data_IF_244070834824
#
_entry.id   IF_244070834824
#
_cell.length_a   1.000
_cell.length_b   1.000
_cell.length_c   1.000
_cell.angle_alpha   90.00
_cell.angle_beta   90.00
_cell.angle_gamma   90.00
#
_symmetry.space_group_name_H-M   'P 1'
#
loop_
_entity.id
_entity.type
_entity.pdbx_description
1 polymer ?
#
# COMPACT_ATOMS: atom_id res chain seq x y z
N UNK A 1 38.04 24.16 58.58
CA UNK A 1 38.91 23.10 58.16
C UNK A 1 38.40 21.88 58.48
N UNK A 2 37.37 20.87 57.71
CA UNK A 2 38.01 20.16 56.29
C UNK A 2 37.72 18.67 57.15
N UNK A 3 37.73 17.55 56.08
CA UNK A 3 37.12 17.50 54.83
C UNK A 3 35.90 16.50 55.03
N UNK A 4 34.88 16.71 53.75
CA UNK A 4 34.22 15.63 53.61
C UNK A 4 34.52 13.81 53.69
N UNK A 5 33.63 13.14 53.51
CA UNK A 5 33.83 11.61 53.55
C UNK A 5 33.59 10.82 52.21
N UNK A 6 34.72 11.02 50.64
CA UNK A 6 34.22 10.44 49.55
C UNK A 6 33.69 9.16 49.77
N UNK A 7 32.63 9.31 48.66
CA UNK A 7 31.93 7.65 48.11
C UNK A 7 32.99 6.94 47.44
N UNK A 8 32.74 5.26 48.27
CA UNK A 8 33.25 4.10 48.05
C UNK A 8 33.02 3.68 46.40
N UNK A 9 33.73 4.00 45.72
CA UNK A 9 34.09 3.29 44.09
C UNK A 9 33.78 1.76 44.39
N UNK A 10 32.49 0.93 43.83
CA UNK A 10 32.68 -0.40 43.87
C UNK A 10 33.45 -0.72 42.43
N UNK A 11 35.24 -1.25 42.52
CA UNK A 11 35.45 -2.21 41.52
C UNK A 11 35.41 -3.33 41.64
N UNK A 12 34.45 -3.45 40.42
CA UNK A 12 33.95 -5.14 40.04
C UNK A 12 35.04 -5.23 39.92
N UNK A 13 34.85 -6.77 40.24
CA UNK A 13 35.97 -7.81 39.26
C UNK A 13 36.27 -8.11 38.16
N UNK A 14 37.27 -8.57 37.42
CA UNK A 14 36.87 -9.14 35.99
C UNK A 14 36.22 -10.24 35.71
N UNK A 15 35.78 -10.85 37.18
CA UNK A 15 34.93 -12.03 37.25
C UNK A 15 33.89 -11.60 37.19
N UNK A 16 32.80 -10.80 37.83
CA UNK A 16 31.71 -9.83 37.43
C UNK A 16 31.28 -9.49 36.43
N UNK A 17 32.17 -8.85 35.81
CA UNK A 17 32.04 -8.47 34.29
C UNK A 17 31.53 -9.45 33.53
N UNK A 18 32.26 -11.14 33.41
CA UNK A 18 32.65 -12.08 32.80
C UNK A 18 31.11 -12.73 32.46
N UNK A 19 30.53 -12.85 34.18
CA UNK A 19 29.32 -13.12 34.34
C UNK A 19 28.19 -12.32 33.60
N UNK A 20 28.17 -11.22 33.92
CA UNK A 20 27.03 -9.95 33.08
C UNK A 20 27.29 -10.53 32.26
N UNK A 21 28.43 -10.61 31.16
CA UNK A 21 28.29 -11.16 29.53
C UNK A 21 27.70 -12.40 29.27
N UNK A 22 28.31 -13.39 30.67
CA UNK A 22 27.70 -14.62 30.14
C UNK A 22 25.64 -14.96 30.61
N UNK A 23 25.16 -14.10 31.42
CA UNK A 23 23.97 -13.79 31.45
C UNK A 23 23.73 -13.27 30.01
N UNK A 24 24.21 -12.08 29.99
CA UNK A 24 23.49 -11.47 28.65
C UNK A 24 23.55 -12.22 27.55
N UNK A 25 24.79 -12.70 27.37
CA UNK A 25 24.77 -14.19 25.95
C UNK A 25 23.44 -14.94 26.28
N UNK A 26 23.57 -15.53 27.41
CA UNK A 26 22.33 -16.74 27.59
C UNK A 26 20.77 -16.10 27.36
N UNK A 27 20.65 -14.78 27.91
CA UNK A 27 19.64 -14.08 27.56
C UNK A 27 19.32 -14.10 26.03
N UNK A 28 19.80 -13.51 25.51
CA UNK A 28 20.20 -13.28 24.09
C UNK A 28 19.90 -14.93 23.31
N UNK A 29 20.23 -15.80 23.72
CA UNK A 29 20.28 -17.06 23.14
C UNK A 29 18.89 -17.73 23.20
N UNK A 30 18.33 -17.35 24.48
CA UNK A 30 16.52 -17.34 24.58
C UNK A 30 15.94 -16.90 23.66
N UNK A 31 15.87 -15.34 23.70
CA UNK A 31 15.10 -14.56 23.07
C UNK A 31 15.35 -14.71 21.30
N UNK A 32 16.79 -15.00 20.80
CA UNK A 32 16.71 -15.76 19.66
C UNK A 32 16.48 -16.99 19.23
N UNK A 33 16.16 -18.20 20.34
CA UNK A 33 15.28 -19.39 20.32
C UNK A 33 13.91 -18.88 20.37
N UNK A 34 13.18 -18.20 21.23
CA UNK A 34 11.71 -18.07 21.03
C UNK A 34 11.42 -17.44 19.79
N UNK A 35 12.24 -16.32 18.93
CA UNK A 35 12.00 -15.75 18.05
C UNK A 35 12.04 -17.09 16.45
N UNK A 36 12.92 -17.69 17.00
CA UNK A 36 12.89 -19.07 16.07
C UNK A 36 11.81 -19.94 15.93
N UNK A 37 11.49 -20.25 17.02
CA UNK A 37 9.91 -21.05 17.26
C UNK A 37 8.60 -20.41 16.76
N UNK A 38 8.83 -18.82 16.89
CA UNK A 38 7.69 -18.15 16.49
C UNK A 38 7.76 -18.05 14.91
N UNK A 39 8.98 -18.04 14.49
CA UNK A 39 9.12 -18.18 12.58
C UNK A 39 8.67 -19.00 12.40
N UNK A 40 8.97 -20.14 13.17
CA UNK A 40 8.88 -21.70 12.36
C UNK A 40 7.05 -21.98 12.86
N UNK A 41 6.56 -21.37 13.36
CA UNK A 41 4.98 -21.17 13.48
C UNK A 41 4.76 -20.59 12.46
N UNK A 42 4.75 -19.40 12.44
CA UNK A 42 4.23 -18.49 11.32
C UNK A 42 4.21 -18.89 9.89
N UNK A 43 5.78 -19.75 9.55
CA UNK A 43 5.79 -20.51 8.41
C UNK A 43 5.31 -21.41 7.96
N UNK A 44 4.20 -22.15 9.19
CA UNK A 44 3.28 -23.36 9.41
C UNK A 44 2.09 -22.73 9.23
N UNK A 45 1.77 -21.07 9.86
CA UNK A 45 0.26 -20.59 9.27
C UNK A 45 0.21 -20.24 7.57
N UNK A 46 1.56 -19.47 7.30
CA UNK A 46 1.25 -19.29 6.14
C UNK A 46 1.38 -20.34 5.03
N UNK A 47 1.94 -21.45 5.44
CA UNK A 47 2.15 -22.64 4.49
C UNK A 47 0.18 -23.14 4.30
N UNK A 48 -0.09 -22.86 5.95
CA UNK A 48 -1.65 -23.68 5.76
C UNK A 48 -2.74 -22.34 4.90
N UNK A 49 -2.68 -21.25 5.44
CA UNK A 49 -3.03 -20.15 4.76
C UNK A 49 -3.25 -19.98 2.85
N UNK A 50 -1.54 -20.77 2.45
CA UNK A 50 -2.09 -20.78 1.03
C UNK A 50 -2.72 -22.40 0.18
N UNK A 51 -2.37 -23.09 1.43
CA UNK A 51 -3.40 -24.10 1.25
C UNK A 51 -5.25 -23.86 0.98
N UNK A 52 -5.42 -22.80 1.98
CA UNK A 52 -6.77 -23.18 1.85
C UNK A 52 -7.19 -21.48 0.77
N UNK A 53 -6.52 -20.90 0.71
CA UNK A 53 -6.02 -19.88 -0.53
C UNK A 53 -6.49 -20.71 -1.94
N UNK A 54 -5.37 -21.65 -2.27
CA UNK A 54 -5.42 -22.39 -3.44
C UNK A 54 -6.71 -23.20 -3.65
N UNK A 55 -7.33 -23.68 -2.34
CA UNK A 55 -8.55 -24.54 -2.23
C UNK A 55 -9.42 -23.83 -2.55
N UNK A 56 -10.23 -21.88 -1.79
CA UNK A 56 -11.05 -21.15 -2.41
C UNK A 56 -10.82 -20.62 -3.69
N UNK A 57 -9.78 -20.24 -4.35
CA UNK A 57 -9.50 -20.24 -5.78
C UNK A 57 -10.09 -21.31 -6.71
N UNK A 58 -10.06 -23.08 -6.25
CA UNK A 58 -10.54 -23.91 -7.22
C UNK A 58 -12.04 -23.90 -7.21
N UNK A 59 -12.68 -23.67 -5.63
CA UNK A 59 -13.91 -23.41 -5.65
C UNK A 59 -14.50 -22.45 -6.37
N UNK A 60 -14.03 -20.98 -6.43
CA UNK A 60 -14.62 -20.25 -7.49
C UNK A 60 -14.41 -20.57 -8.80
N UNK A 61 -13.37 -21.33 -8.91
CA UNK A 61 -13.46 -21.74 -10.73
C UNK A 61 -14.62 -22.78 -11.10
N UNK A 62 -14.95 -23.96 -10.05
CA UNK A 62 -15.66 -24.72 -10.28
C UNK A 62 -17.43 -23.94 -10.24
N UNK A 63 -17.43 -23.22 -9.42
CA UNK A 63 -18.82 -22.13 -9.16
C UNK A 63 -19.13 -21.53 -10.50
N UNK A 64 -18.15 -20.81 -10.51
CA UNK A 64 -18.09 -19.72 -12.04
C UNK A 64 -18.47 -20.76 -13.36
N UNK A 65 -17.89 -22.26 -13.20
CA UNK A 65 -18.34 -23.18 -14.51
C UNK A 65 -19.41 -23.29 -14.39
N UNK A 66 -20.26 -23.31 -13.30
CA UNK A 66 -21.89 -23.92 -13.05
C UNK A 66 -22.52 -22.84 -13.09
N UNK A 67 -22.08 -21.54 -12.92
CA UNK A 67 -22.83 -20.16 -13.34
C UNK A 67 -23.60 -20.27 -14.67
N UNK A 68 -21.95 -20.54 -15.71
CA UNK A 68 -22.23 -20.44 -16.58
C UNK A 68 -22.81 -21.61 -17.43
N UNK A 69 -22.68 -22.85 -16.80
CA UNK A 69 -24.25 -24.06 -17.38
C UNK A 69 -25.29 -23.34 -17.38
N UNK A 70 -25.52 -22.76 -15.99
CA UNK A 70 -27.05 -22.48 -15.99
C UNK A 70 -27.87 -21.39 -16.59
N UNK A 71 -26.62 -20.38 -16.82
CA UNK A 71 -27.06 -19.29 -18.02
C UNK A 71 -27.28 -19.47 -19.62
N UNK A 72 -26.21 -20.48 -19.81
CA UNK A 72 -26.43 -20.87 -21.20
C UNK A 72 -27.77 -22.24 -20.98
N UNK A 73 -28.03 -22.77 -20.14
CA UNK A 73 -29.43 -23.38 -20.11
C UNK A 73 -30.58 -22.40 -20.21
N UNK A 74 -30.47 -21.60 -19.23
CA UNK A 74 -31.70 -20.43 -19.12
C UNK A 74 -31.89 -19.94 -20.71
N UNK A 75 -30.46 -19.54 -21.54
CA UNK A 75 -31.44 -19.17 -22.71
C UNK A 75 -31.69 -19.39 -23.69
N UNK A 76 -31.17 -21.27 -23.64
CA UNK A 76 -31.44 -21.67 -24.73
C UNK A 76 -33.49 -21.89 -24.16
N UNK A 77 -33.78 -22.42 -22.89
CA UNK A 77 -34.77 -22.51 -22.57
C UNK A 77 -35.86 -21.30 -22.93
N UNK A 78 -35.30 -19.96 -22.65
CA UNK A 78 -36.18 -18.79 -23.51
C UNK A 78 -36.24 -18.56 -24.97
N UNK A 79 -35.17 -19.34 -25.49
CA UNK A 79 -35.17 -19.36 -26.54
C UNK A 79 -35.99 -19.99 -27.31
N UNK A 80 -36.48 -20.88 -26.77
CA UNK A 80 -37.57 -22.29 -27.16
C UNK A 80 -38.80 -21.72 -26.67
N UNK A 81 -39.16 -21.36 -25.53
CA UNK A 81 -40.31 -20.71 -25.28
C UNK A 81 -40.63 -19.27 -25.94
N UNK A 82 -39.66 -18.95 -26.27
CA UNK A 82 -39.67 -17.69 -27.54
C UNK A 82 -40.38 -17.91 -29.03
N UNK A 83 -40.03 -19.27 -29.32
CA UNK A 83 -40.25 -19.50 -30.63
C UNK A 83 -41.70 -20.50 -30.80
N UNK A 84 -42.12 -21.08 -29.64
CA UNK A 84 -43.09 -21.71 -28.89
C UNK A 84 -44.28 -20.61 -29.02
N UNK A 85 -44.36 -19.51 -28.51
CA UNK A 85 -44.98 -18.18 -28.31
C UNK A 85 -45.53 -17.94 -29.23
N UNK A 86 -44.04 -17.34 -30.11
CA UNK A 86 -44.54 -17.33 -31.37
C UNK A 86 -45.30 -17.90 -33.06
N UNK A 87 -44.94 -19.56 -32.43
CA UNK A 87 -45.80 -20.34 -33.11
C UNK A 87 -47.89 -20.04 -32.77
N UNK A 88 -47.76 -20.18 -31.28
CA UNK A 88 -48.99 -19.93 -30.88
C UNK A 88 -50.02 -19.03 -31.30
N UNK A 89 -49.03 -17.57 -31.19
CA UNK A 89 -49.53 -16.20 -31.79
C UNK A 89 -50.18 -16.44 -33.06
N UNK A 90 -49.41 -17.32 -33.79
CA UNK A 90 -49.71 -17.36 -35.23
C UNK A 90 -50.85 -18.46 -35.53
N UNK A 91 -50.86 -19.53 -34.53
CA UNK A 91 -52.25 -20.32 -34.62
C UNK A 91 -53.14 -19.42 -33.94
N UNK A 92 -52.94 -18.73 -33.09
CA UNK A 92 -54.33 -18.26 -32.66
C UNK A 92 -54.74 -17.34 -33.49
N UNK A 93 -54.01 -16.66 -34.02
CA UNK A 93 -54.56 -15.02 -35.53
C UNK A 93 -55.77 -16.36 -36.64
N UNK A 94 -54.58 -17.36 -37.26
CA UNK A 94 -55.59 -17.82 -37.59
C UNK A 94 -56.99 -18.39 -37.41
N UNK A 95 -56.97 -18.87 -36.18
CA UNK A 95 -58.47 -20.24 -35.86
C UNK A 95 -59.24 -18.50 -35.06
N UNK A 96 -58.61 -17.00 -35.15
CA UNK A 96 -59.35 -16.03 -34.75
C UNK A 96 -60.10 -15.27 -36.00
N UNK A 97 -59.37 -15.89 -37.39
CA UNK A 97 -59.65 -15.29 -38.64
C UNK A 97 -60.94 -16.47 -38.79
N UNK A 98 -60.52 -17.67 -38.56
CA UNK A 98 -61.42 -18.41 -38.88
C UNK A 98 -63.32 -18.38 -37.89
N UNK A 99 -63.07 -18.00 -36.95
CA UNK A 99 -64.07 -17.76 -35.74
C UNK A 99 -64.71 -16.39 -36.66
N UNK A 100 -64.56 -15.64 -37.08
CA UNK A 100 -64.99 -14.44 -38.13
C UNK A 100 -65.95 -14.70 -38.97
N UNK A 101 -64.76 -15.18 -40.01
CA UNK A 101 -65.49 -16.47 -41.34
C UNK A 101 -66.54 -16.85 -40.83
N UNK A 102 -66.59 -17.86 -39.74
CA UNK A 102 -67.82 -18.38 -39.36
C UNK A 102 -68.76 -17.42 -39.19
N UNK A 103 -68.80 -16.79 -38.09
CA UNK A 103 -69.74 -16.13 -38.01
C UNK A 103 -70.42 -15.20 -39.01
N UNK A 104 -69.53 -14.74 -39.90
CA UNK A 104 -70.10 -14.09 -41.49
C UNK A 104 -71.48 -15.10 -41.92
N UNK A 105 -70.80 -16.75 -42.23
CA UNK A 105 -71.76 -17.71 -42.80
C UNK A 105 -72.83 -18.01 -42.15
N UNK A 106 -73.35 -18.07 -40.50
CA UNK A 106 -74.20 -17.34 -39.64
C UNK A 106 -74.81 -17.16 -39.86
N UNK A 107 -74.61 -15.04 -39.84
CA UNK A 107 -75.23 -14.43 -40.24
C UNK A 107 -76.16 -14.48 -41.56
N UNK A 108 -75.15 -14.57 -42.56
CA UNK A 108 -76.16 -15.27 -43.64
C UNK A 108 -77.44 -16.21 -43.69
N UNK A 109 -76.79 -17.59 -42.73
CA UNK A 109 -78.03 -18.41 -42.55
C UNK A 109 -79.14 -17.80 -41.79
N UNK A 110 -78.69 -17.23 -40.61
CA UNK A 110 -79.72 -16.53 -40.14
C UNK A 110 -80.73 -15.62 -40.89
N UNK A 111 -80.21 -14.90 -41.89
CA UNK A 111 -81.23 -14.33 -42.76
C UNK A 111 -81.96 -14.56 -43.56
N UNK A 112 -81.43 -16.37 -43.70
CA UNK A 112 -82.51 -17.19 -45.20
C UNK A 112 -83.14 -17.82 -44.24
N UNK A 113 -82.85 -17.88 -43.00
CA UNK A 113 -84.24 -18.77 -41.64
C UNK A 113 -84.98 -17.50 -41.67
N UNK A 114 -84.85 -16.75 -41.43
CA UNK A 114 -86.08 -15.45 -41.21
C UNK A 114 -86.43 -14.74 -42.90
N UNK A 115 -85.98 -15.51 -43.79
CA UNK A 115 -86.84 -15.03 -45.03
C UNK A 115 -87.42 -15.97 -44.82
N UNK A 116 -87.65 -17.35 -44.67
CA UNK A 116 -87.94 -18.52 -45.11
C UNK A 116 -89.55 -18.72 -44.10
N UNK A 117 -89.24 -18.09 -42.53
CA UNK A 117 -89.83 -18.38 -41.37
C UNK A 117 -91.38 -17.14 -42.06
N UNK A 118 -90.75 -16.21 -42.65
CA UNK A 118 -91.78 -15.12 -42.94
C UNK A 118 -92.92 -15.47 -44.43
N UNK A 119 -92.13 -16.41 -45.16
CA UNK A 119 -93.08 -17.43 -46.11
C UNK A 119 -94.00 -18.40 -45.49
N UNK A 120 -92.91 -18.70 -45.00
CA UNK A 120 -93.97 -20.04 -43.65
C UNK A 120 -95.81 -18.74 -43.42
N UNK A 121 -94.88 -17.30 -42.50
CA UNK A 121 -96.32 -17.04 -41.99
C UNK A 121 -97.35 -16.17 -43.16
N UNK A 122 -96.90 -15.72 -44.05
CA UNK A 122 -97.86 -15.46 -45.63
C UNK A 122 -98.64 -17.17 -45.17
N UNK A 123 -97.93 -18.13 -45.88
CA UNK A 123 -98.63 -19.57 -45.95
C UNK A 123 -99.60 -19.77 -45.20
N UNK A 124 -99.45 -19.27 -44.13
CA UNK A 124 -100.34 -19.52 -42.76
C UNK A 124 -101.35 -18.64 -42.84
N UNK A 125 -101.37 -17.25 -42.84
CA UNK A 125 -102.61 -16.12 -43.35
C UNK A 125 -103.14 -16.82 -44.54
N UNK A 126 -103.35 -17.18 -45.64
CA UNK A 126 -103.58 -17.71 -46.91
C UNK A 126 -104.15 -18.76 -46.39
N UNK A 127 -103.61 -19.91 -45.43
CA UNK A 127 -104.86 -21.14 -45.03
C UNK A 127 -105.50 -20.90 -44.20
N UNK A 128 -105.69 -19.71 -43.53
CA UNK A 128 -107.02 -19.02 -42.91
C UNK A 128 -107.75 -18.34 -43.39
N UNK A 129 -107.76 -17.56 -44.11
CA UNK A 129 -108.58 -16.94 -45.24
C UNK A 129 -109.15 -18.09 -45.83
N UNK A 130 -108.44 -19.18 -46.65
CA UNK A 130 -109.10 -20.18 -47.00
C UNK A 130 -110.29 -21.25 -45.97
N UNK A 131 -110.10 -21.39 -44.82
CA UNK A 131 -111.12 -22.08 -43.87
C UNK A 131 -111.76 -21.04 -43.71
N UNK A 132 -111.48 -19.30 -43.65
CA UNK A 132 -112.81 -18.82 -43.18
C UNK A 132 -113.92 -18.66 -44.44
N UNK A 133 -113.57 -18.92 -45.69
CA UNK A 133 -114.20 -19.22 -46.80
C UNK A 133 -114.95 -19.97 -46.82
N UNK A 134 -114.67 -21.29 -46.35
CA UNK A 134 -115.33 -22.52 -46.31
C UNK A 134 -116.12 -22.37 -45.07
N UNK A 135 -116.02 -21.80 -44.34
CA UNK A 135 -117.05 -21.82 -42.70
C UNK A 135 -117.82 -20.62 -43.87
N UNK A 136 -117.93 -19.85 -44.50
CA UNK A 136 -119.07 -19.33 -45.14
C UNK A 136 -120.13 -19.68 -45.97
N UNK A 137 -119.74 -20.89 -46.90
CA UNK A 137 -120.44 -21.96 -47.34
C UNK A 137 -121.06 -23.02 -46.73
N UNK A 138 -121.52 -22.94 -45.63
CA UNK A 138 -121.78 -24.41 -44.52
C UNK A 138 -123.25 -23.44 -43.58
N UNK A 139 -124.09 -22.67 -44.75
CA UNK A 139 -125.33 -22.24 -44.08
C UNK A 139 -126.37 -22.98 -45.44
N UNK A 140 -126.71 -24.33 -44.88
CA UNK A 140 -127.73 -25.22 -45.81
C UNK A 140 -128.33 -25.83 -44.92
N UNK A 141 -129.87 -26.01 -44.38
CA UNK A 141 -130.61 -26.57 -43.47
C UNK A 141 -130.71 -28.04 -43.51
N UNK A 142 -130.57 -28.76 -44.49
CA UNK A 142 -131.18 -30.08 -44.15
C UNK A 142 -130.05 -31.17 -43.99
N UNK A 143 -128.76 -30.80 -44.43
CA UNK A 143 -127.76 -31.38 -43.87
C UNK A 143 -127.25 -31.98 -42.04
N UNK A 144 -127.91 -31.02 -41.46
CA UNK A 144 -127.71 -30.53 -39.80
C UNK A 144 -127.98 -32.01 -38.76
N UNK A 145 -128.50 -33.16 -39.78
CA UNK A 145 -128.86 -34.08 -38.21
C UNK A 145 -127.99 -35.16 -38.48
N UNK A 146 -127.25 -35.45 -39.75
CA UNK A 146 -126.33 -36.74 -40.06
C UNK A 146 -124.68 -35.78 -39.50
N UNK A 147 -124.70 -34.29 -39.79
CA UNK A 147 -123.91 -33.87 -39.60
C UNK A 147 -123.28 -33.14 -38.21
N UNK A 148 -124.27 -33.10 -36.90
CA UNK A 148 -124.34 -33.27 -35.90
C UNK A 148 -123.58 -33.91 -35.16
N UNK A 149 -124.29 -35.28 -35.30
CA UNK A 149 -123.83 -36.74 -35.07
C UNK A 149 -122.40 -36.87 -35.37
N UNK A 150 -121.62 -36.72 -36.92
CA UNK A 150 -120.50 -36.84 -37.20
C UNK A 150 -119.51 -35.71 -36.77
N UNK A 151 -119.75 -33.95 -36.70
CA UNK A 151 -119.29 -33.16 -35.54
C UNK A 151 -119.04 -33.47 -34.26
N UNK A 152 -120.24 -34.27 -33.88
CA UNK A 152 -119.85 -34.39 -31.98
C UNK A 152 -119.08 -35.48 -31.95
N UNK A 153 -118.80 -36.34 -33.23
CA UNK A 153 -117.68 -37.33 -33.38
C UNK A 153 -116.35 -36.70 -33.42
N UNK A 154 -116.05 -35.63 -34.26
CA UNK A 154 -115.29 -35.26 -34.87
C UNK A 154 -114.68 -34.36 -34.04
N UNK A 155 -115.51 -33.40 -33.37
CA UNK A 155 -115.53 -32.42 -32.07
C UNK A 155 -114.57 -33.38 -31.07
N UNK A 156 -115.34 -34.67 -30.65
CA UNK A 156 -114.84 -35.57 -29.69
C UNK A 156 -113.36 -35.90 -29.84
N UNK A 157 -113.25 -35.83 -31.51
CA UNK A 157 -112.07 -36.57 -31.45
C UNK A 157 -111.05 -35.42 -31.82
N UNK A 158 -111.35 -33.95 -31.93
CA UNK A 158 -110.76 -32.71 -32.25
C UNK A 158 -110.32 -32.89 -30.51
N UNK A 159 -110.72 -32.82 -29.75
CA UNK A 159 -110.71 -32.92 -28.42
C UNK A 159 -109.81 -33.75 -28.14
N UNK A 160 -109.82 -34.45 -28.22
CA UNK A 160 -109.30 -35.76 -27.65
C UNK A 160 -107.63 -35.59 -28.74
N UNK A 161 -107.81 -35.35 -29.59
CA UNK A 161 -106.33 -34.58 -29.91
C UNK A 161 -105.58 -33.62 -29.54
N UNK A 162 -106.85 -32.46 -29.12
CA UNK A 162 -105.91 -31.52 -28.87
C UNK A 162 -105.68 -31.51 -26.90
N UNK A 163 -106.28 -32.90 -26.34
CA UNK A 163 -106.12 -33.21 -25.05
C UNK A 163 -104.79 -34.20 -25.36
N UNK A 164 -104.41 -34.79 -26.23
CA UNK A 164 -103.10 -35.66 -26.40
C UNK A 164 -102.18 -34.40 -26.83
N UNK A 165 -102.56 -33.86 -27.47
CA UNK A 165 -101.49 -32.71 -27.65
C UNK A 165 -101.26 -31.88 -25.95
N UNK A 166 -102.06 -31.31 -25.57
CA UNK A 166 -102.26 -30.58 -24.30
C UNK A 166 -101.35 -31.44 -23.41
N UNK A 167 -101.55 -33.07 -23.63
CA UNK A 167 -101.02 -33.92 -22.48
C UNK A 167 -99.38 -33.76 -22.97
N UNK A 168 -98.70 -33.90 -24.38
CA UNK A 168 -97.71 -33.74 -25.07
C UNK A 168 -96.46 -32.69 -24.65
N UNK A 169 -97.78 -31.96 -25.45
CA UNK A 169 -96.99 -30.28 -24.34
C UNK A 169 -96.83 -29.93 -23.05
N UNK A 170 -97.75 -30.70 -22.27
CA UNK A 170 -96.88 -30.54 -21.09
C UNK A 170 -96.42 -31.34 -20.10
N UNK A 171 -96.30 -32.46 -21.40
CA UNK A 171 -95.23 -33.73 -20.74
C UNK A 171 -93.94 -33.05 -21.23
N UNK A 172 -93.33 -32.14 -22.83
CA UNK A 172 -92.35 -31.49 -23.50
C UNK A 172 -92.21 -30.19 -22.50
N UNK A 173 -93.08 -29.54 -22.06
CA UNK A 173 -93.02 -28.22 -20.87
C UNK A 173 -92.34 -28.66 -19.81
N UNK A 174 -92.45 -29.50 -18.98
CA UNK A 174 -91.85 -30.68 -18.16
C UNK A 174 -90.40 -30.77 -18.17
N UNK A 175 -90.45 -31.63 -19.60
CA UNK A 175 -88.96 -31.66 -19.45
C UNK A 175 -88.55 -30.74 -19.81
N UNK A 176 -88.60 -29.91 -20.26
CA UNK A 176 -87.84 -28.65 -20.72
C UNK A 176 -87.67 -27.92 -19.02
N UNK A 177 -88.56 -27.63 -18.75
CA UNK A 177 -87.64 -27.62 -16.96
C UNK A 177 -86.93 -27.99 -16.48
N UNK A 178 -87.06 -29.56 -16.42
CA UNK A 178 -86.46 -30.42 -15.55
C UNK A 178 -84.84 -30.08 -16.74
N UNK A 179 -85.10 -30.18 -18.19
CA UNK A 179 -83.56 -30.06 -18.15
C UNK A 179 -82.63 -28.56 -18.22
N UNK A 180 -83.69 -27.28 -18.77
CA UNK A 180 -83.03 -26.30 -17.84
C UNK A 180 -82.66 -26.47 -16.65
N UNK A 181 -83.25 -26.91 -15.75
CA UNK A 181 -82.93 -26.76 -14.24
C UNK A 181 -81.57 -27.76 -13.83
N UNK A 182 -81.28 -28.77 -14.66
CA UNK A 182 -80.44 -29.87 -14.95
C UNK A 182 -78.82 -29.05 -15.72
N UNK A 183 -79.51 -28.09 -16.62
CA UNK A 183 -78.63 -27.62 -17.08
C UNK A 183 -77.95 -26.07 -16.59
N UNK A 184 -78.35 -25.30 -15.67
CA UNK A 184 -78.56 -24.41 -14.67
C UNK A 184 -77.19 -24.71 -13.81
N UNK A 185 -78.20 -25.94 -12.69
CA UNK A 185 -76.98 -26.68 -11.70
C UNK A 185 -75.71 -27.32 -12.62
N UNK A 186 -75.63 -27.99 -13.71
CA UNK A 186 -74.59 -27.90 -14.32
C UNK A 186 -73.70 -26.68 -14.46
N UNK A 187 -74.37 -25.74 -15.09
CA UNK A 187 -73.32 -24.82 -15.04
C UNK A 187 -72.74 -23.87 -14.03
N UNK A 188 -73.59 -23.74 -12.12
CA UNK A 188 -73.41 -23.58 -11.30
C UNK A 188 -72.20 -24.30 -10.77
N UNK A 189 -72.45 -25.72 -11.05
CA UNK A 189 -70.86 -26.69 -10.51
C UNK A 189 -69.69 -26.34 -11.66
N UNK A 190 -69.75 -25.97 -12.65
CA UNK A 190 -68.34 -25.64 -13.65
C UNK A 190 -67.67 -24.24 -13.29
N UNK A 191 -69.15 -23.18 -12.97
CA UNK A 191 -68.33 -22.53 -12.32
C UNK A 191 -68.02 -22.45 -11.08
N UNK A 192 -68.21 -23.20 -9.83
CA UNK A 192 -67.56 -22.79 -8.86
C UNK A 192 -66.34 -23.86 -8.69
N UNK A 193 -65.86 -24.71 -9.79
CA UNK A 193 -65.18 -25.49 -10.29
C UNK A 193 -63.91 -24.72 -10.57
N UNK A 194 -64.32 -23.51 -11.22
CA UNK A 194 -63.35 -22.55 -12.18
C UNK A 194 -63.27 -21.80 -11.40
N UNK A 195 -64.00 -21.30 -10.37
CA UNK A 195 -63.59 -20.58 -8.83
C UNK A 195 -62.96 -20.84 -8.37
N UNK A 196 -62.90 -22.25 -8.05
CA UNK A 196 -61.99 -22.78 -6.81
C UNK A 196 -60.35 -22.92 -7.71
N UNK A 197 -60.49 -23.30 -8.87
CA UNK A 197 -58.90 -22.95 -9.72
C UNK A 197 -58.26 -21.75 -9.38
N UNK A 198 -58.93 -20.64 -10.18
CA UNK A 198 -58.32 -19.41 -10.11
C UNK A 198 -57.94 -18.86 -8.17
N UNK A 199 -58.79 -19.48 -7.67
CA UNK A 199 -58.29 -19.03 -5.98
C UNK A 199 -57.05 -19.34 -5.81
N UNK A 200 -57.28 -21.19 -6.06
CA UNK A 200 -55.80 -21.70 -5.88
C UNK A 200 -54.30 -20.94 -6.49
N UNK A 201 -54.79 -21.15 -7.68
CA UNK A 201 -53.84 -20.40 -8.50
C UNK A 201 -53.29 -18.76 -7.95
N UNK A 202 -54.30 -18.14 -7.89
CA UNK A 202 -54.04 -16.81 -6.80
C UNK A 202 -53.64 -16.93 -6.02
N UNK A 203 -53.52 -17.99 -5.17
CA UNK A 203 -53.02 -18.51 -3.31
C UNK A 203 -51.59 -18.89 -4.27
N UNK A 204 -51.30 -19.67 -4.79
CA UNK A 204 -50.06 -20.40 -5.29
C UNK A 204 -48.96 -18.97 -5.55
N UNK A 205 -49.91 -18.12 -6.36
CA UNK A 205 -48.82 -16.40 -7.00
C UNK A 205 -48.36 -15.88 -5.62
N UNK A 206 -49.47 -15.60 -4.95
CA UNK A 206 -49.00 -15.18 -3.63
C UNK A 206 -47.95 -15.45 -2.89
N UNK A 207 -48.33 -16.88 -2.91
CA UNK A 207 -46.90 -17.97 -2.18
C UNK A 207 -45.86 -17.53 -2.71
N UNK A 208 -45.36 -17.58 -4.43
CA UNK A 208 -44.36 -17.05 -4.83
C UNK A 208 -44.29 -16.00 -4.76
N UNK A 209 -44.93 -14.70 -4.79
CA UNK A 209 -44.48 -13.96 -4.46
C UNK A 209 -43.95 -13.23 -2.78
N UNK A 210 -44.64 -14.05 -1.83
CA UNK A 210 -44.24 -13.96 -0.67
C UNK A 210 -42.54 -14.64 -0.38
N UNK A 211 -42.17 -15.37 -1.31
CA UNK A 211 -41.14 -16.10 -1.00
C UNK A 211 -40.02 -15.20 -1.91
N UNK A 212 -40.22 -14.86 -2.70
CA UNK A 212 -39.44 -13.93 -3.63
C UNK A 212 -39.33 -12.52 -3.01
N UNK A 213 -40.25 -12.00 -2.31
CA UNK A 213 -39.88 -10.84 -1.40
C UNK A 213 -39.26 -11.35 0.23
N UNK A 214 -39.22 -12.39 0.48
CA UNK A 214 -38.26 -12.63 1.69
C UNK A 214 -36.82 -12.75 1.24
N UNK A 215 -37.04 -13.50 -0.21
CA UNK A 215 -35.26 -14.08 -0.71
C UNK A 215 -35.11 -12.60 -0.75
N UNK A 216 -35.55 -11.63 -1.35
CA UNK A 216 -34.97 -10.27 -1.29
C UNK A 216 -34.52 -9.38 -0.17
N UNK A 217 -35.30 -9.95 0.94
CA UNK A 217 -35.25 -9.14 2.48
C UNK A 217 -33.74 -9.84 2.78
N UNK A 218 -33.73 -10.81 2.57
CA UNK A 218 -32.63 -11.85 3.06
C UNK A 218 -31.42 -11.26 2.77
N UNK A 219 -31.20 -11.02 1.34
CA UNK A 219 -29.65 -10.65 0.60
C UNK A 219 -29.74 -9.09 0.43
N UNK A 220 -30.64 -8.25 0.85
CA UNK A 220 -30.57 -6.86 1.79
C UNK A 220 -29.88 -6.98 2.78
N UNK A 221 -30.65 -7.61 3.95
CA UNK A 221 -29.61 -7.98 5.15
C UNK A 221 -27.94 -7.97 5.21
N UNK A 222 -27.96 -9.49 4.11
CA UNK A 222 -26.43 -9.54 4.04
C UNK A 222 -26.07 -8.39 3.30
N UNK A 223 -26.09 -7.55 2.56
CA UNK A 223 -25.42 -6.59 1.78
C UNK A 223 -25.10 -5.42 3.05
N UNK A 224 -26.20 -5.01 3.77
CA UNK A 224 -26.16 -3.95 4.66
C UNK A 224 -25.52 -5.10 6.06
N UNK A 225 -24.97 -6.01 6.74
CA UNK A 225 -24.31 -6.40 7.14
C UNK A 225 -22.78 -6.43 6.70
N UNK A 226 -22.50 -6.50 5.75
CA UNK A 226 -21.25 -6.62 4.68
C UNK A 226 -21.06 -5.26 4.17
N UNK A 227 -21.97 -4.52 4.20
CA UNK A 227 -21.50 -3.00 4.29
C UNK A 227 -20.93 -2.24 5.84
N UNK A 228 -21.71 -2.96 6.88
CA UNK A 228 -20.98 -2.23 8.48
C UNK A 228 -19.53 -3.35 8.58
N UNK A 229 -19.34 -4.38 8.32
CA UNK A 229 -18.40 -4.94 8.45
C UNK A 229 -16.90 -4.38 7.70
N UNK A 230 -17.64 -3.88 6.37
CA UNK A 230 -16.35 -3.12 5.63
C UNK A 230 -15.78 -1.70 6.31
N UNK A 231 -17.09 -1.15 6.58
CA UNK A 231 -16.90 0.54 7.31
C UNK A 231 -16.22 0.14 8.91
N UNK A 232 -16.15 -1.00 9.08
CA UNK A 232 -15.11 -1.42 10.32
C UNK A 232 -13.93 -1.42 9.64
N UNK A 233 -13.99 -2.44 9.22
CA UNK A 233 -12.44 -2.43 8.76
C UNK A 233 -11.80 -1.38 7.77
N UNK A 234 -12.24 -0.46 7.54
CA UNK A 234 -11.86 0.36 6.66
C UNK A 234 -11.19 1.95 7.96
N UNK A 235 -12.04 1.84 9.30
CA UNK A 235 -11.47 2.15 10.74
C UNK A 235 -10.21 1.50 11.22
N UNK A 236 -10.50 0.21 11.22
CA UNK A 236 -9.08 -0.48 11.59
C UNK A 236 -7.86 0.01 10.78
N UNK A 237 -8.45 -0.40 9.65
CA UNK A 237 -6.83 -0.01 8.72
C UNK A 237 -6.35 1.61 9.06
N UNK A 238 -7.32 2.51 8.68
CA UNK A 238 -6.80 3.70 9.56
C UNK A 238 -6.13 4.17 10.67
N UNK A 239 -7.34 3.21 11.56
CA UNK A 239 -6.25 3.44 13.27
C UNK A 239 -4.57 2.36 13.08
N UNK A 240 -4.50 2.10 12.32
CA UNK A 240 -3.25 0.61 11.91
C UNK A 240 -1.95 1.80 11.53
N UNK A 241 -2.53 2.48 10.41
CA UNK A 241 -1.77 3.52 9.90
C UNK A 241 -1.33 4.62 10.28
N UNK A 242 -1.81 4.87 11.09
CA UNK A 242 -2.00 5.87 12.11
C UNK A 242 -0.97 5.16 13.23
N UNK A 243 -0.97 3.88 14.18
CA UNK A 243 -0.10 3.47 15.01
C UNK A 243 1.22 3.13 14.09
N UNK A 244 1.36 2.87 12.82
CA UNK A 244 2.72 2.75 12.13
C UNK A 244 3.36 3.42 11.71
N UNK A 245 2.56 4.99 11.50
CA UNK A 245 3.32 6.27 11.52
C UNK A 245 3.86 6.54 12.87
N UNK A 246 3.01 6.41 13.65
CA UNK A 246 3.95 6.76 15.04
C UNK A 246 5.22 6.10 15.79
N UNK A 247 4.86 4.71 15.78
CA UNK A 247 5.95 3.74 15.35
C UNK A 247 7.66 4.16 14.66
N UNK A 248 6.81 4.60 13.65
CA UNK A 248 8.26 4.62 12.66
C UNK A 248 8.59 5.91 13.48
N UNK A 249 8.37 7.13 13.51
CA UNK A 249 8.74 8.32 14.63
C UNK A 249 9.04 7.90 15.97
N UNK A 250 8.96 6.93 16.49
CA UNK A 250 9.55 6.12 17.79
C UNK A 250 10.53 5.79 17.68
N UNK A 251 10.97 4.97 16.50
CA UNK A 251 11.91 3.88 15.63
C UNK A 251 13.28 4.85 15.80
N UNK A 252 13.22 6.31 15.09
CA UNK A 252 13.80 6.87 14.64
C UNK A 252 14.80 7.97 15.95
N UNK A 253 13.51 7.83 16.76
CA UNK A 253 13.84 8.57 17.79
C UNK A 253 15.06 8.15 18.46
N UNK A 254 14.42 6.40 18.96
CA UNK A 254 15.68 5.33 19.81
C UNK A 254 17.11 5.43 18.91
N UNK A 255 16.43 5.21 17.70
CA UNK A 255 17.79 5.41 16.99
C UNK A 255 18.88 6.61 17.18
N UNK A 256 18.25 7.48 17.14
CA UNK A 256 19.19 9.16 17.24
C UNK A 256 19.60 8.52 19.10
N UNK A 257 19.06 8.24 20.00
CA UNK A 257 19.13 8.31 21.14
C UNK A 257 20.44 6.90 21.49
N UNK A 258 20.88 6.26 21.03
CA UNK A 258 21.55 5.38 20.48
C UNK A 258 22.64 5.45 20.31
N UNK A 259 22.34 6.60 18.83
CA UNK A 259 23.80 7.30 18.45
C UNK A 259 24.48 8.20 19.58
N UNK A 260 23.61 8.56 19.71
CA UNK A 260 24.20 9.49 20.91
C UNK A 260 24.86 9.02 22.40
N UNK A 261 24.29 7.84 22.58
CA UNK A 261 25.14 7.03 23.58
C UNK A 261 26.11 6.21 23.17
N UNK A 262 26.65 5.84 21.94
CA UNK A 262 27.89 5.59 21.30
C UNK A 262 28.91 6.65 21.31
N UNK A 263 28.21 8.01 20.82
CA UNK A 263 29.47 9.36 20.61
C UNK A 263 29.65 9.04 22.11
N UNK A 264 28.77 9.09 23.35
CA UNK A 264 29.06 9.46 24.37
C UNK A 264 30.07 8.18 24.85
N UNK A 265 29.71 7.27 24.76
CA UNK A 265 30.74 6.41 24.68
C UNK A 265 32.12 6.27 24.61
N UNK A 266 32.10 6.39 23.29
CA UNK A 266 33.73 6.85 22.48
C UNK A 266 34.42 8.10 23.08
N UNK A 267 33.46 9.12 23.40
CA UNK A 267 34.56 9.94 23.48
C UNK A 267 34.71 9.82 25.53
N UNK A 268 33.88 8.88 25.97
CA UNK A 268 35.09 8.84 27.10
C UNK A 268 36.25 7.70 27.35
N UNK A 269 35.92 7.04 26.12
CA UNK A 269 37.04 6.02 26.06
C UNK A 269 38.08 6.89 25.50
N UNK A 270 38.04 7.26 24.59
CA UNK A 270 39.64 8.32 24.17
C UNK A 270 39.64 9.21 25.39
N UNK A 271 39.31 9.92 26.38
CA UNK A 271 39.85 10.33 27.59
C UNK A 271 40.65 9.68 28.16
N UNK A 272 39.71 8.15 28.66
CA UNK A 272 40.23 7.16 29.26
C UNK A 272 41.75 6.94 28.67
N UNK A 273 41.81 6.44 27.12
CA UNK A 273 43.20 6.10 27.12
C UNK A 273 44.46 7.33 27.10
N UNK A 274 43.41 8.43 26.53
CA UNK A 274 44.45 9.85 27.12
C UNK A 274 45.06 9.62 28.24
N UNK A 275 44.09 9.63 29.22
CA UNK A 275 44.41 9.36 30.89
C UNK A 275 45.69 8.47 30.79
N UNK A 276 45.32 7.53 30.53
CA UNK A 276 46.47 5.79 30.91
C UNK A 276 47.76 6.33 29.87
N UNK A 277 47.67 7.01 28.68
CA UNK A 277 48.85 7.29 28.55
C UNK A 277 49.90 8.18 28.96
N UNK A 278 49.23 9.16 29.22
CA UNK A 278 49.50 10.09 30.69
C UNK A 278 50.20 9.07 31.72
N UNK A 279 49.75 8.38 32.79
CA UNK A 279 50.17 7.44 33.38
C UNK A 279 50.99 6.85 33.10
N UNK A 280 51.21 6.33 31.81
CA UNK A 280 52.35 5.07 31.70
C UNK A 280 53.69 6.31 31.08
N UNK A 281 52.83 7.34 30.58
CA UNK A 281 54.37 8.37 30.56
C UNK A 281 55.48 9.07 31.60
N UNK A 282 53.88 9.34 32.76
CA UNK A 282 55.04 9.67 33.87
C UNK A 282 55.10 8.42 34.67
N UNK A 283 54.90 7.20 35.02
CA UNK A 283 55.31 6.48 35.16
C UNK A 283 56.96 5.70 34.39
N UNK A 284 57.05 5.85 33.72
CA UNK A 284 58.17 6.10 32.97
C UNK A 284 59.21 6.80 33.18
N UNK A 285 58.71 8.30 32.80
CA UNK A 285 59.56 9.41 33.60
C UNK A 285 60.04 9.12 35.02
N UNK A 286 59.00 8.57 36.03
CA UNK A 286 59.60 8.02 37.47
C UNK A 286 60.53 7.08 37.28
N UNK A 287 60.89 6.57 36.78
CA UNK A 287 61.57 5.16 36.39
C UNK A 287 63.02 5.47 35.55
N UNK A 288 62.91 6.59 34.31
CA UNK A 288 64.38 6.97 33.99
C UNK A 288 64.33 7.99 34.60
N UNK A 289 64.19 8.75 36.13
CA UNK A 289 64.11 9.72 37.04
C UNK A 289 65.23 8.62 37.88
N UNK A 290 64.71 7.38 38.36
CA UNK A 290 65.37 6.76 39.29
C UNK A 290 66.38 6.08 38.75
N UNK A 291 66.67 5.67 37.42
CA UNK A 291 67.76 5.58 36.77
C UNK A 291 68.94 6.79 37.19
N UNK A 292 68.62 7.82 36.85
CA UNK A 292 69.37 8.95 36.70
C UNK A 292 69.89 9.28 38.48
N UNK A 293 68.85 8.73 39.38
CA UNK A 293 69.49 8.72 40.70
C UNK A 293 70.05 7.57 41.08
N UNK A 294 69.75 6.33 40.40
CA UNK A 294 71.09 5.57 40.76
C UNK A 294 72.44 5.45 39.87
N UNK A 295 72.30 6.44 39.21
CA UNK A 295 73.30 6.94 38.01
C UNK A 295 74.60 7.59 39.15
N UNK A 296 73.67 8.41 39.79
CA UNK A 296 74.45 9.64 40.31
C UNK A 296 74.79 9.24 41.75
N UNK A 297 74.03 8.16 42.42
CA UNK A 297 74.40 7.47 43.24
C UNK A 297 75.52 6.65 43.78
N UNK A 298 75.64 5.99 42.63
CA UNK A 298 77.13 5.25 42.20
C UNK A 298 78.26 5.82 41.76
N UNK A 299 77.62 6.89 41.41
CA UNK A 299 78.56 7.89 40.99
C UNK A 299 78.87 9.45 41.57
N UNK A 300 79.55 8.99 42.89
CA UNK A 300 79.27 10.23 44.16
C UNK A 300 80.01 11.51 42.99
N UNK A 301 79.59 12.97 43.23
CA UNK A 301 79.97 13.78 42.89
C UNK A 301 81.34 14.49 42.67
N UNK A 302 82.38 13.90 42.51
CA UNK A 302 83.80 13.92 42.22
C UNK A 302 84.33 13.20 40.69
N UNK A 303 83.03 13.30 40.02
CA UNK A 303 84.02 12.64 38.28
C UNK A 303 83.05 13.76 37.38
N UNK A 304 82.35 15.44 37.52
CA UNK A 304 82.65 16.22 37.08
C UNK A 304 84.08 16.77 36.52
N UNK A 305 84.86 16.53 37.08
CA UNK A 305 85.98 17.12 36.59
C UNK A 305 87.01 16.33 35.97
N UNK A 306 86.78 15.43 35.35
CA UNK A 306 87.31 14.59 34.81
C UNK A 306 86.96 14.12 33.29
N UNK A 307 86.16 14.62 32.67
CA UNK A 307 85.96 14.33 31.52
C UNK A 307 86.23 15.36 30.36
N UNK A 308 86.56 16.43 31.12
CA UNK A 308 87.16 17.78 30.32
C UNK A 308 88.53 17.80 29.86
N UNK A 309 89.53 16.76 30.69
CA UNK A 309 90.47 17.16 30.65
C UNK A 309 91.32 16.14 29.94
N UNK A 310 91.53 16.25 28.20
CA UNK A 310 92.76 16.86 28.12
C UNK A 310 92.87 17.00 26.31
N UNK A 311 91.40 17.39 25.69
CA UNK A 311 91.71 16.78 23.91
C UNK A 311 90.72 17.69 23.58
N UNK A 312 90.28 18.32 24.60
CA UNK A 312 88.65 18.99 24.19
C UNK A 312 88.74 20.91 24.00
N UNK A 313 88.86 21.03 23.05
CA UNK A 313 89.47 22.92 23.19
C UNK A 313 88.20 23.71 22.47
N UNK A 314 87.56 24.50 22.78
CA UNK A 314 86.10 24.94 21.79
C UNK A 314 86.87 25.69 20.74
N UNK A 315 86.43 24.73 19.27
CA UNK A 315 86.73 25.55 18.10
C UNK A 315 86.64 26.98 18.10
N UNK A 316 88.20 27.23 17.80
CA UNK A 316 88.26 29.08 17.22
C UNK A 316 88.49 29.00 15.91
N UNK A 317 87.45 30.24 15.24
CA UNK A 317 87.46 30.77 13.73
C UNK A 317 88.43 31.94 14.50
N UNK A 318 89.19 32.28 13.22
CA UNK A 318 90.14 33.60 13.79
C UNK A 318 90.03 34.29 12.08
N UNK A 319 90.47 33.65 11.03
CA UNK A 319 90.59 34.19 9.85
C UNK A 319 89.30 33.44 8.77
N UNK A 320 89.08 34.23 7.64
CA UNK A 320 88.21 34.07 6.33
C UNK A 320 89.00 32.96 5.81
N UNK A 321 90.28 32.48 5.66
CA UNK A 321 91.01 31.85 5.16
C UNK A 321 90.93 30.29 5.75
N UNK A 322 90.61 30.19 6.84
CA UNK A 322 90.30 29.06 7.57
C UNK A 322 89.50 28.26 7.46
N UNK A 323 89.73 27.00 6.95
CA UNK A 323 88.30 26.04 6.37
C UNK A 323 87.50 26.03 7.33
N UNK A 324 86.52 26.62 7.00
CA UNK A 324 84.80 26.93 7.32
C UNK A 324 84.06 25.73 7.63
N UNK A 325 84.54 24.79 6.70
CA UNK A 325 83.55 23.46 6.98
C UNK A 325 83.95 22.70 7.78
N UNK A 326 85.06 22.36 8.37
CA UNK A 326 86.36 21.76 9.13
C UNK A 326 85.99 22.76 10.55
N UNK A 327 85.81 23.89 11.02
CA UNK A 327 85.15 24.85 11.96
C UNK A 327 83.70 24.30 12.37
N UNK A 328 82.51 24.19 11.86
CA UNK A 328 81.51 24.06 11.81
C UNK A 328 81.12 22.52 12.26
N UNK A 329 81.83 21.87 11.60
CA UNK A 329 81.58 20.18 12.07
C UNK A 329 81.94 19.68 12.95
N UNK A 330 83.41 20.46 13.86
CA UNK A 330 83.91 20.75 15.23
C UNK A 330 82.86 21.50 15.94
N UNK A 331 82.49 22.50 15.79
CA UNK A 331 81.15 23.47 16.64
C UNK A 331 80.44 22.35 16.66
N UNK A 332 79.69 21.63 15.86
CA UNK A 332 78.21 20.75 16.26
C UNK A 332 78.79 19.84 16.87
N UNK A 333 79.98 19.01 16.80
CA UNK A 333 80.58 18.05 17.41
C UNK A 333 80.30 18.39 18.68
N UNK A 334 80.95 20.04 19.16
CA UNK A 334 81.23 20.08 20.46
C UNK A 334 79.81 20.84 21.24
N UNK A 335 79.07 21.44 20.71
CA UNK A 335 77.24 21.13 20.81
C UNK A 335 76.43 20.12 21.38
N UNK A 336 77.00 19.02 20.78
CA UNK A 336 76.51 17.99 20.77
C UNK A 336 76.61 16.99 21.89
N UNK A 337 78.08 16.86 21.79
CA UNK A 337 79.03 16.57 23.32
C UNK A 337 78.80 16.99 24.15
N UNK A 338 78.78 18.55 24.43
CA UNK A 338 78.35 18.98 25.01
C UNK A 338 76.31 19.03 25.92
N UNK A 339 76.28 18.67 25.28
CA UNK A 339 74.70 18.62 24.97
C UNK A 339 73.56 19.82 25.53
N UNK A 340 74.35 20.72 24.58
CA UNK A 340 73.38 22.17 24.46
C UNK A 340 72.36 22.31 23.64
N UNK A 341 71.28 22.02 24.31
CA UNK A 341 69.86 22.41 23.11
C UNK A 341 69.31 23.81 23.77
N UNK A 342 69.66 24.17 24.01
CA UNK A 342 69.40 25.87 24.17
C UNK A 342 69.88 26.89 23.12
N UNK A 343 69.05 27.55 22.46
CA UNK A 343 69.09 28.03 21.42
C UNK A 343 70.28 29.49 21.90
N UNK A 344 69.80 30.07 23.23
CA UNK A 344 70.41 31.10 23.86
C UNK A 344 71.81 30.91 24.14
N UNK A 345 72.38 29.64 24.62
CA UNK A 345 73.34 29.11 25.32
C UNK A 345 74.32 28.92 23.96
N UNK A 346 73.70 28.39 22.95
CA UNK A 346 74.64 27.95 21.45
C UNK A 346 75.19 29.18 21.14
N UNK A 347 74.30 30.36 21.03
CA UNK A 347 74.89 31.99 20.56
C UNK A 347 75.53 32.37 21.37
N UNK A 348 75.57 32.14 22.07
CA UNK A 348 76.65 32.68 23.68
C UNK A 348 78.16 31.83 23.43
N UNK A 349 78.05 30.27 22.81
CA UNK A 349 79.28 29.61 22.80
C UNK A 349 79.86 29.85 21.69
N UNK A 350 78.64 30.11 20.42
CA UNK A 350 79.29 30.47 18.94
C UNK A 350 80.13 31.90 19.04
N UNK A 351 79.37 32.99 19.82
CA UNK A 351 80.03 34.41 19.86
C UNK A 351 81.78 34.19 20.64
N UNK A 352 81.87 33.28 21.23
CA UNK A 352 82.86 33.07 22.11
C UNK A 352 83.92 32.13 20.94
N UNK A 353 83.52 31.14 20.06
CA UNK A 353 84.43 30.75 19.45
C UNK A 353 85.00 30.80 18.48
N UNK A 354 84.22 32.50 17.88
CA UNK A 354 84.78 33.51 17.09
C UNK A 354 85.41 34.69 17.82
N UNK A 355 86.79 34.62 16.48
CA UNK A 355 87.40 35.21 17.27
C UNK A 355 88.30 36.27 16.21
N UNK A 356 88.74 37.21 16.22
CA UNK A 356 89.38 38.11 15.60
C UNK A 356 88.84 39.00 14.77
N UNK A 357 89.55 39.03 13.19
CA UNK A 357 88.64 39.76 12.35
C UNK A 357 87.52 39.47 11.95
N UNK A 358 86.73 38.00 12.39
CA UNK A 358 85.81 37.18 11.87
C UNK A 358 84.42 37.69 12.77
N UNK A 359 85.27 38.11 14.27
CA UNK A 359 84.88 38.69 15.39
C UNK A 359 84.11 39.31 14.95
N UNK A 360 84.78 40.76 14.44
CA UNK A 360 84.16 42.12 14.38
C UNK A 360 83.46 42.04 13.01
N UNK A 361 83.46 41.36 11.93
CA UNK A 361 82.10 40.70 10.61
C UNK A 361 81.32 40.17 10.97
N UNK A 362 81.68 39.34 12.16
CA UNK A 362 79.90 38.61 12.68
C UNK A 362 79.32 40.07 13.61
N UNK A 363 79.68 40.71 14.49
CA UNK A 363 78.59 41.68 15.41
C UNK A 363 78.22 42.74 14.54
N UNK A 364 79.28 43.43 13.33
CA UNK A 364 79.10 44.15 12.50
C UNK A 364 77.74 43.73 11.30
N UNK A 365 77.64 42.74 11.08
CA UNK A 365 76.51 41.80 10.02
C UNK A 365 75.74 41.73 10.97
N UNK A 366 75.85 40.92 12.43
CA UNK A 366 74.64 40.38 12.60
C UNK A 366 73.67 41.33 13.66
N UNK A 367 74.71 42.04 14.68
CA UNK A 367 73.99 42.67 15.47
C UNK A 367 73.12 44.33 15.50
N UNK A 368 72.22 44.28 15.85
CA UNK A 368 71.18 45.24 15.75
C UNK A 368 70.79 45.25 14.25
N UNK A 369 70.99 44.32 13.44
CA UNK A 369 70.24 44.20 12.05
C UNK A 369 68.72 43.10 12.13
N UNK A 370 67.68 43.52 12.00
CA UNK A 370 66.28 43.06 12.43
C UNK A 370 66.57 41.90 11.06
N UNK A 371 67.02 40.99 11.06
CA UNK A 371 67.20 39.87 9.77
C UNK A 371 65.79 39.06 9.44
N UNK A 372 64.60 40.10 8.66
CA UNK A 372 63.53 39.61 8.50
C UNK A 372 63.52 38.40 7.29
N UNK A 373 63.00 37.28 6.92
CA UNK A 373 63.63 36.06 5.89
C UNK A 373 62.76 36.97 4.74
N UNK A 374 63.63 37.56 3.78
CA UNK A 374 62.76 38.34 3.14
C UNK A 374 62.92 37.91 1.53
N UNK A 375 63.03 36.49 1.20
CA UNK A 375 63.37 35.96 0.11
C UNK A 375 62.15 34.15 0.32
N UNK A 376 61.03 34.61 0.70
CA UNK A 376 60.36 33.83 -0.41
C UNK A 376 59.45 34.85 -0.59
N UNK A 377 59.15 35.75 -1.80
CA UNK A 377 58.65 36.46 -3.23
C UNK A 377 56.97 35.17 -3.09
N UNK A 378 56.25 35.08 -2.75
CA UNK A 378 55.32 34.27 -4.22
C UNK A 378 54.18 35.40 -4.81
N UNK A 379 54.85 37.23 -5.14
CA UNK A 379 54.10 37.76 -5.92
C UNK A 379 53.00 38.83 -5.50
N UNK A 380 52.85 38.48 -4.51
CA UNK A 380 51.30 38.53 -3.19
C UNK A 380 51.17 40.05 -2.89
N UNK A 381 51.96 40.59 -2.58
CA UNK A 381 52.05 42.20 -2.62
C UNK A 381 51.79 42.07 -1.09
N UNK A 382 51.33 40.95 -0.03
CA UNK A 382 51.40 41.62 1.12
C UNK A 382 52.85 40.79 2.06
N UNK A 383 53.29 41.56 3.34
CA UNK A 383 54.30 41.21 3.85
C UNK A 383 53.49 40.19 4.52
N UNK A 384 54.22 38.52 4.09
CA UNK A 384 53.89 37.09 4.56
C UNK A 384 54.62 36.29 5.63
N UNK A 385 54.25 37.02 6.63
CA UNK A 385 54.14 35.89 8.17
C UNK A 385 53.72 34.83 7.77
N UNK A 386 54.26 33.80 8.23
CA UNK A 386 54.20 32.38 7.95
C UNK A 386 52.20 31.99 8.79
N UNK A 387 52.00 32.61 10.15
CA UNK A 387 50.54 32.38 10.41
C UNK A 387 49.56 33.43 9.60
N UNK A 388 49.97 34.20 8.76
CA UNK A 388 48.96 34.61 7.68
C UNK A 388 48.92 33.66 6.51
N UNK A 389 49.89 32.85 5.65
CA UNK A 389 49.75 31.80 4.61
C UNK A 389 48.95 30.96 5.41
N UNK A 390 48.95 30.20 6.19
CA UNK A 390 48.59 29.39 7.10
C UNK A 390 46.61 29.50 7.02
N UNK A 391 46.35 31.11 7.71
CA UNK A 391 44.92 31.30 7.49
C UNK A 391 44.45 31.40 6.17
N UNK A 392 45.22 32.43 5.37
CA UNK A 392 44.37 32.16 3.86
C UNK A 392 44.51 30.76 3.42
N UNK A 393 45.15 30.17 3.41
CA UNK A 393 45.00 28.68 2.82
C UNK A 393 43.30 27.95 3.67
N UNK A 394 43.58 27.77 4.89
CA UNK A 394 42.50 27.56 5.87
C UNK A 394 40.98 28.26 5.05
N UNK A 395 40.88 29.82 4.93
CA UNK A 395 40.00 30.43 4.56
C UNK A 395 39.52 29.99 2.74
N UNK A 396 40.20 29.78 2.23
CA UNK A 396 40.59 29.00 0.71
C UNK A 396 39.71 27.41 0.65
N UNK A 397 40.00 26.88 1.28
CA UNK A 397 39.59 25.51 1.85
C UNK A 397 38.15 25.28 2.23
N UNK A 398 38.06 25.96 3.49
CA UNK A 398 36.76 26.51 4.01
C UNK A 398 35.83 26.69 3.04
N UNK A 399 35.99 28.22 2.28
CA UNK A 399 35.02 28.36 1.10
C UNK A 399 34.60 27.50 -0.18
N UNK A 400 35.75 27.07 -0.79
CA UNK A 400 35.50 25.57 -1.44
C UNK A 400 34.80 24.32 -0.95
N UNK A 401 34.79 23.89 0.05
CA UNK A 401 34.16 22.98 1.25
C UNK A 401 32.43 23.61 1.53
N UNK A 402 32.18 24.79 1.03
CA UNK A 402 30.78 25.38 1.53
C UNK A 402 30.14 24.55 0.06
N UNK A 403 30.76 25.24 -0.56
CA UNK A 403 29.90 25.11 -1.91
C UNK A 403 29.55 24.12 -2.49
N UNK A 404 29.90 22.29 -1.89
CA UNK A 404 29.27 21.40 -2.65
C UNK A 404 28.19 21.18 -0.95
N UNK A 405 26.48 20.64 -1.85
CA UNK A 405 25.42 20.65 -0.87
C UNK A 405 25.31 19.10 0.17
N UNK A 406 26.46 18.43 -0.30
CA UNK A 406 25.82 16.95 0.23
C UNK A 406 27.25 16.00 0.43
N UNK A 407 28.27 16.74 1.26
CA UNK A 407 29.77 16.13 2.24
C UNK A 407 29.01 15.97 3.64
N UNK A 408 28.73 14.57 3.93
CA UNK A 408 28.90 14.38 5.48
C UNK A 408 29.91 14.90 6.43
N UNK A 409 29.24 15.70 7.44
CA UNK A 409 30.02 16.71 8.12
C UNK A 409 31.06 16.63 8.57
N UNK A 410 31.37 14.53 8.67
CA UNK A 410 32.55 13.65 9.41
C UNK A 410 33.69 13.72 8.38
N UNK A 411 33.60 13.81 6.78
CA UNK A 411 34.40 14.01 5.99
C UNK A 411 35.30 15.51 6.01
N UNK A 412 34.24 16.35 6.12
CA UNK A 412 34.94 17.80 6.54
C UNK A 412 35.94 18.26 7.80
N UNK A 413 35.45 17.47 8.43
CA UNK A 413 36.59 17.33 9.67
C UNK A 413 37.75 16.01 9.45
N UNK A 414 37.57 15.35 8.56
CA UNK A 414 38.65 14.89 8.50
C UNK A 414 39.68 15.09 7.46
N UNK A 415 39.71 15.98 6.39
CA UNK A 415 39.96 17.08 5.69
C UNK A 415 40.71 17.81 6.46
N UNK A 416 40.08 18.80 7.19
CA UNK A 416 40.98 19.87 7.89
C UNK A 416 41.80 18.92 9.20
N UNK A 417 42.09 18.19 9.49
CA UNK A 417 42.93 17.42 9.70
C UNK A 417 44.20 17.04 9.08
N UNK A 418 43.70 16.51 8.11
CA UNK A 418 44.92 16.02 7.00
C UNK A 418 45.79 17.25 6.64
N UNK A 419 44.93 18.15 5.87
CA UNK A 419 45.70 19.26 5.72
C UNK A 419 46.49 20.20 6.50
N UNK A 420 46.46 20.15 7.74
CA UNK A 420 47.23 20.46 8.56
C UNK A 420 49.00 20.02 8.71
N UNK A 421 49.02 19.00 8.38
CA UNK A 421 50.31 18.07 8.32
C UNK A 421 50.96 17.58 7.13
N UNK A 422 50.31 17.29 5.84
CA UNK A 422 51.03 16.98 4.93
C UNK A 422 51.00 18.49 3.19
N UNK A 423 51.71 18.06 2.55
CA UNK A 423 52.05 18.65 1.55
C UNK A 423 50.66 18.00 0.12
N UNK A 424 50.42 19.30 -0.47
CA UNK A 424 48.92 19.22 -1.39
C UNK A 424 48.75 17.94 -2.02
N UNK A 425 49.94 17.11 -2.73
CA UNK A 425 50.38 16.18 -3.87
C UNK A 425 50.20 14.58 -3.34
N UNK A 426 50.00 14.61 -1.89
CA UNK A 426 49.70 13.78 -1.15
C UNK A 426 48.03 13.13 -0.64
N UNK A 427 47.17 14.41 -0.81
CA UNK A 427 46.18 14.67 0.02
C UNK A 427 45.35 14.05 -1.41
N UNK A 428 45.44 14.35 -2.92
CA UNK A 428 45.38 13.83 -4.09
C UNK A 428 45.42 12.11 -4.48
N UNK A 429 46.58 11.64 -3.57
CA UNK A 429 46.49 10.27 -3.90
C UNK A 429 45.80 9.85 -2.83
N UNK A 430 45.54 9.93 -1.77
CA UNK A 430 44.66 9.63 -0.56
C UNK A 430 43.18 9.68 -0.85
N UNK A 431 42.98 10.59 -1.75
CA UNK A 431 41.67 11.26 -2.26
C UNK A 431 41.05 9.62 -3.12
N UNK A 432 42.01 9.47 -3.56
CA UNK A 432 41.66 8.82 -5.30
C UNK A 432 41.52 7.03 -4.53
N UNK A 433 42.27 6.43 -3.41
CA UNK A 433 41.98 5.52 -2.29
C UNK A 433 40.54 5.65 -1.79
N UNK A 434 40.10 6.34 -1.01
CA UNK A 434 39.05 6.54 -0.68
C UNK A 434 37.73 6.13 -1.80
N UNK A 435 37.82 7.03 -2.89
CA UNK A 435 36.86 6.63 -3.78
C UNK A 435 36.56 5.55 -4.58
N UNK A 436 37.74 4.36 -4.13
CA UNK A 436 37.97 3.28 -4.73
C UNK A 436 37.14 2.33 -3.68
N UNK A 437 37.62 2.85 -2.20
CA UNK A 437 36.84 1.71 -1.30
C UNK A 437 35.78 1.58 -0.91
N UNK A 438 34.65 2.84 -1.51
CA UNK A 438 33.43 2.91 -0.45
C UNK A 438 32.25 2.88 -2.35
N UNK A 439 32.78 3.03 -3.34
CA UNK A 439 31.48 2.86 -4.14
C UNK A 439 30.57 3.93 -4.13
N UNK A 440 30.67 5.33 -3.92
CA UNK A 440 30.08 6.17 -2.99
C UNK A 440 29.31 7.34 -4.63
N UNK A 441 29.58 6.57 -5.86
CA UNK A 441 28.51 7.23 -6.67
C UNK A 441 27.45 6.20 -7.33
N UNK A 442 26.08 6.37 -6.79
CA UNK A 442 25.00 6.02 -7.72
C UNK A 442 25.43 6.19 -9.10
N UNK A 443 24.46 5.48 -10.08
CA UNK A 443 24.61 5.90 -11.40
C UNK A 443 24.53 7.35 -12.39
N UNK A 444 25.02 8.12 -12.75
CA UNK A 444 24.99 9.32 -13.05
C UNK A 444 23.84 10.04 -13.82
N UNK A 445 22.91 10.95 -13.49
CA UNK A 445 21.79 11.17 -14.14
C UNK A 445 22.25 11.84 -15.88
N UNK A 446 22.26 10.56 -16.34
CA UNK A 446 22.18 11.31 -17.91
C UNK A 446 20.50 10.23 -18.59
N UNK A 447 19.88 10.98 -18.97
CA UNK A 447 18.07 10.59 -19.53
C UNK A 447 16.93 11.21 -18.42
N UNK A 448 17.21 12.48 -18.04
CA UNK A 448 15.66 13.51 -18.47
C UNK A 448 15.57 13.27 -19.72
N UNK A 449 14.27 12.36 -19.88
CA UNK A 449 13.40 12.55 -21.01
C UNK A 449 12.39 13.81 -21.22
N UNK A 450 12.43 14.31 -22.41
CA UNK A 450 12.10 15.27 -22.82
C UNK A 450 10.32 14.98 -22.67
N UNK A 451 10.04 15.77 -21.58
CA UNK A 451 8.53 16.56 -21.50
C UNK A 451 8.59 17.79 -22.59
N UNK A 452 7.92 17.60 -23.41
CA UNK A 452 7.13 18.47 -24.70
C UNK A 452 6.40 19.79 -23.46
N UNK A 453 6.48 20.86 -23.51
CA UNK A 453 5.79 21.95 -22.83
C UNK A 453 3.79 21.73 -23.26
N UNK A 454 3.25 21.68 -22.47
CA UNK A 454 1.72 21.43 -22.97
C UNK A 454 1.25 23.23 -23.60
N UNK A 455 0.71 22.98 -24.99
CA UNK A 455 0.40 23.87 -26.09
C UNK A 455 -0.61 25.00 -24.98
N UNK A 456 -0.12 26.03 -24.83
CA UNK A 456 -1.24 27.00 -24.18
C UNK A 456 -2.35 27.16 -25.14
N UNK A 457 -3.66 26.56 -24.91
CA UNK A 457 -4.92 27.17 -25.49
C UNK A 457 -5.63 27.64 -24.86
N UNK A 458 -5.36 29.04 -25.83
CA UNK A 458 -6.37 30.44 -25.99
C UNK A 458 -7.63 29.95 -26.51
N UNK A 459 -8.47 29.95 -25.36
CA UNK A 459 -9.99 30.04 -26.11
C UNK A 459 -10.81 30.26 -24.68
N UNK A 460 -11.23 31.48 -24.83
CA UNK A 460 -12.12 32.55 -24.24
C UNK A 460 -13.55 32.11 -24.79
N UNK A 461 -14.55 31.35 -23.86
CA UNK A 461 -15.78 31.58 -23.14
C UNK A 461 -16.61 30.75 -23.16
N UNK A 462 -17.55 30.59 -22.77
CA UNK A 462 -18.83 31.82 -22.23
C UNK A 462 -18.52 32.26 -21.01
#
# INVERSE_FOLDING_TARGET
MSFRSTHPRQRRTCEEYKAELEEENNHLRSELQTEVDTNRQNKRRINQLERDYFQCEQEIQDLNGEIKRLENASEEEISELKSAISSLKNQLYQAKKDVQNKDKYISYLEKKLLESEEQVEKLRSTITELADAIDGYVDNPTTRREILAEQIKRSTRQIRQKENHLQQDIFQEQQRYYNAETERDNEIIQRQLAEGMEQKVIADLHQLWANARNQVNRMLDNITGKRTCIGVLLQEKFALQLLYQRNALHLQRYRGNIGLLEYNRDRLYERYEKWKAKEKNSCQNIFNLQGQIFALQNNPPNQINMVLSASFQLPELHSFEQDHEDYVDNFIAYINLANINDETRTRNILDRSIKGEVREWYHREFDNKNWELQNVLNNSGLDADMANIRGANVAAITGAVASFPNVLLDIRDEIFRIGQHRPIDEILDSLADIELHQGLLGPSPSYLNYTLSPPINSNIAP
#
